data_IF_551244063969
#
_entry.id   IF_551244063969
#
_cell.length_a   1.000
_cell.length_b   1.000
_cell.length_c   1.000
_cell.angle_alpha   90.00
_cell.angle_beta   90.00
_cell.angle_gamma   90.00
#
_symmetry.space_group_name_H-M   'P 1'
#
loop_
_entity.id
_entity.type
_entity.pdbx_description
1 polymer ?
#
# COMPACT_ATOMS: atom_id res chain seq x y z
N UNK A 1 -8.64 -10.82 -33.05
CA UNK A 1 -6.66 -10.87 -32.46
C UNK A 1 -6.85 -11.48 -30.69
N UNK A 2 -7.01 -12.74 -30.04
CA UNK A 2 -7.16 -12.83 -29.16
C UNK A 2 -5.95 -12.36 -28.15
N UNK A 3 -5.80 -11.18 -27.28
CA UNK A 3 -4.46 -11.59 -26.53
C UNK A 3 -4.59 -12.44 -25.38
N UNK A 4 -3.67 -13.31 -24.87
CA UNK A 4 -3.46 -14.03 -23.77
C UNK A 4 -3.10 -12.86 -22.34
N UNK A 5 -3.89 -12.68 -21.57
CA UNK A 5 -3.52 -11.85 -20.57
C UNK A 5 -1.66 -12.42 -19.92
N UNK A 6 -0.80 -11.19 -20.04
CA UNK A 6 0.51 -11.53 -19.37
C UNK A 6 0.05 -11.14 -17.78
N UNK A 7 0.14 -12.48 -16.58
CA UNK A 7 -0.01 -11.64 -15.45
C UNK A 7 1.80 -12.40 -14.80
N UNK A 8 2.69 -11.99 -13.97
CA UNK A 8 3.20 -12.57 -12.99
C UNK A 8 3.39 -13.83 -13.21
N UNK A 9 3.41 -14.57 -13.90
CA UNK A 9 3.31 -16.05 -13.62
C UNK A 9 4.06 -16.84 -12.73
N UNK A 10 3.57 -17.25 -11.72
CA UNK A 10 4.40 -17.99 -10.35
C UNK A 10 5.00 -19.77 -11.23
N UNK A 11 6.07 -19.24 -11.85
CA UNK A 11 7.22 -21.01 -12.37
C UNK A 11 6.63 -21.51 -11.37
N UNK A 12 6.64 -22.88 -10.78
CA UNK A 12 6.84 -23.98 -9.79
C UNK A 12 8.19 -24.79 -10.42
N UNK A 13 9.14 -24.59 -10.17
CA UNK A 13 10.05 -25.66 -9.98
C UNK A 13 10.62 -26.18 -8.97
N UNK A 14 10.27 -27.52 -8.99
CA UNK A 14 10.93 -28.61 -9.35
C UNK A 14 9.90 -29.67 -9.24
N UNK A 15 10.11 -30.66 -10.30
CA UNK A 15 8.83 -31.99 -10.48
C UNK A 15 7.40 -31.61 -10.99
N UNK A 16 7.06 -31.30 -12.00
CA UNK A 16 6.64 -32.24 -13.08
C UNK A 16 5.20 -32.11 -12.94
N UNK A 17 4.55 -31.26 -14.30
CA UNK A 17 3.63 -31.91 -15.52
C UNK A 17 3.27 -30.59 -16.47
N UNK A 18 3.49 -31.39 -17.63
CA UNK A 18 3.25 -30.86 -18.98
C UNK A 18 1.68 -30.78 -19.43
N UNK A 19 1.91 -29.76 -20.32
CA UNK A 19 0.86 -28.90 -20.97
C UNK A 19 -0.40 -30.09 -21.51
N UNK A 20 -1.67 -29.25 -21.99
CA UNK A 20 -2.34 -28.76 -22.95
C UNK A 20 -3.86 -28.87 -23.03
N UNK A 21 -4.83 -28.18 -23.57
CA UNK A 21 -5.93 -28.05 -24.41
C UNK A 21 -7.22 -27.88 -23.62
N UNK A 22 -8.32 -27.13 -23.88
CA UNK A 22 -8.98 -26.83 -24.68
C UNK A 22 -10.36 -25.50 -24.18
N UNK A 23 -11.06 -25.11 -25.40
CA UNK A 23 -11.86 -24.07 -24.77
C UNK A 23 -13.16 -24.72 -25.10
N UNK A 24 -13.47 -23.55 -24.45
CA UNK A 24 -15.82 -23.83 -24.80
C UNK A 24 -16.33 -22.62 -24.12
N UNK A 25 -17.49 -22.08 -25.04
CA UNK A 25 -17.78 -20.66 -24.40
C UNK A 25 -18.13 -20.42 -23.64
N UNK A 26 -17.92 -18.97 -22.96
CA UNK A 26 -18.78 -18.23 -22.14
C UNK A 26 -17.79 -16.81 -21.44
N UNK A 27 -18.66 -15.48 -22.39
CA UNK A 27 -17.46 -14.40 -21.83
C UNK A 27 -17.54 -13.90 -20.54
N UNK A 28 -16.14 -13.54 -20.60
CA UNK A 28 -16.12 -12.82 -18.62
C UNK A 28 -14.63 -12.02 -19.21
N UNK A 29 -14.88 -10.66 -18.96
CA UNK A 29 -13.64 -9.49 -19.48
C UNK A 29 -12.41 -10.19 -18.62
N UNK A 30 -11.35 -9.65 -19.17
CA UNK A 30 -9.97 -9.45 -19.51
C UNK A 30 -9.09 -9.03 -17.93
N UNK A 31 -9.03 -10.13 -17.18
CA UNK A 31 -8.30 -9.88 -16.03
C UNK A 31 -6.26 -8.78 -16.92
N UNK A 32 -6.48 -7.68 -17.12
CA UNK A 32 -5.26 -7.57 -17.90
C UNK A 32 -4.38 -6.71 -17.52
N UNK A 33 -4.23 -6.60 -15.68
CA UNK A 33 -3.34 -6.00 -14.83
C UNK A 33 -3.15 -6.22 -14.09
N UNK A 34 -1.71 -6.57 -13.88
CA UNK A 34 -0.87 -7.61 -12.76
C UNK A 34 0.02 -6.32 -11.95
N UNK A 35 0.24 -5.30 -12.30
CA UNK A 35 0.22 -4.19 -11.49
C UNK A 35 0.12 -2.74 -11.33
N UNK A 36 0.00 -2.13 -10.11
CA UNK A 36 -0.71 -1.40 -9.47
C UNK A 36 -0.42 -0.53 -9.35
N UNK A 37 -0.29 1.04 -9.07
CA UNK A 37 0.52 2.49 -8.29
C UNK A 37 -0.82 3.02 -8.01
N UNK A 38 -0.68 3.78 -6.95
CA UNK A 38 -1.57 4.45 -6.25
C UNK A 38 -0.93 6.01 -5.70
N UNK A 39 -0.94 7.01 -6.76
CA UNK A 39 0.18 8.17 -6.66
C UNK A 39 -0.18 9.32 -5.83
N UNK A 40 -1.69 9.15 -5.24
CA UNK A 40 -2.61 9.75 -4.06
C UNK A 40 -2.98 8.78 -3.22
N UNK A 41 -2.33 8.47 -2.35
CA UNK A 41 -2.75 7.72 -1.47
C UNK A 41 -4.56 7.78 -0.86
N UNK A 42 -5.25 6.59 -0.97
CA UNK A 42 -6.48 6.37 -0.67
C UNK A 42 -7.61 6.81 -1.96
N UNK A 43 -6.89 7.35 -2.90
CA UNK A 43 -7.76 7.23 -4.02
C UNK A 43 -7.58 5.88 -4.70
N UNK A 44 -8.13 5.87 -6.19
CA UNK A 44 -8.44 4.17 -7.08
C UNK A 44 -6.99 4.59 -7.60
N UNK A 45 -6.48 3.30 -7.80
CA UNK A 45 -4.89 3.12 -8.36
C UNK A 45 -4.86 2.80 -9.55
N UNK A 46 -3.99 3.62 -10.28
CA UNK A 46 -3.42 3.46 -11.81
C UNK A 46 -3.09 1.77 -12.20
N UNK A 47 -3.68 0.92 -12.78
CA UNK A 47 -3.06 0.01 -13.95
C UNK A 47 -1.89 0.59 -14.56
N UNK A 48 -0.89 -0.46 -14.43
CA UNK A 48 0.26 0.15 -15.21
C UNK A 48 0.58 -1.62 -16.14
N UNK A 49 2.23 -1.21 -17.27
CA UNK A 49 2.48 -2.49 -17.48
C UNK A 49 3.72 -3.03 -16.99
N UNK A 50 4.48 -1.76 -16.47
CA UNK A 50 5.71 -1.52 -15.63
C UNK A 50 5.70 -0.81 -14.98
N UNK A 51 7.11 -0.92 -14.33
CA UNK A 51 7.60 0.25 -12.77
C UNK A 51 8.92 -0.03 -12.63
N UNK A 52 9.56 0.72 -12.61
CA UNK A 52 10.86 1.17 -11.54
C UNK A 52 10.44 0.37 -10.23
N UNK A 53 11.26 -0.34 -9.78
CA UNK A 53 11.34 -0.84 -8.20
C UNK A 53 12.07 -0.17 -6.87
N UNK A 54 11.37 0.15 -5.81
CA UNK A 54 12.75 0.86 -5.58
C UNK A 54 12.36 0.48 -4.26
N UNK A 55 13.31 0.79 -2.99
CA UNK A 55 13.07 0.29 -1.81
C UNK A 55 11.95 0.81 -1.03
N UNK A 56 11.05 1.72 -1.03
CA UNK A 56 9.98 2.33 -0.99
C UNK A 56 8.47 1.97 -1.57
N UNK A 57 8.68 1.08 -2.49
CA UNK A 57 7.48 0.50 -3.36
C UNK A 57 7.72 1.21 -4.75
N UNK A 58 6.75 1.05 -5.58
CA UNK A 58 6.76 0.75 -7.01
C UNK A 58 7.07 2.39 -7.00
N UNK A 59 7.82 2.97 -8.54
CA UNK A 59 7.98 4.30 -8.68
C UNK A 59 6.39 5.27 -8.88
N UNK A 60 6.53 6.32 -8.14
CA UNK A 60 6.13 7.10 -8.06
C UNK A 60 4.32 6.73 -7.07
N UNK A 61 4.82 5.23 -6.38
CA UNK A 61 3.54 4.81 -5.20
C UNK A 61 3.14 5.79 -4.07
N UNK A 62 2.41 6.31 -4.07
CA UNK A 62 1.58 6.84 -2.56
C UNK A 62 2.75 8.04 -2.61
N UNK A 63 3.15 8.56 -3.21
CA UNK A 63 3.78 10.30 -2.75
C UNK A 63 3.17 11.16 -2.69
N UNK A 64 1.70 11.29 -2.93
CA UNK A 64 0.69 12.26 -2.52
C UNK A 64 0.05 11.67 -1.14
N UNK A 65 -0.64 12.60 -0.68
CA UNK A 65 -2.00 12.49 0.54
C UNK A 65 -2.77 13.18 0.81
N UNK A 66 -3.88 13.63 1.21
CA UNK A 66 -5.23 14.02 1.11
C UNK A 66 -4.97 14.28 2.70
N UNK A 67 -5.14 15.71 3.73
CA UNK A 67 -5.83 15.97 4.58
C UNK A 67 -7.12 16.86 5.01
N UNK A 68 -7.77 16.35 5.14
CA UNK A 68 -9.10 17.21 5.73
C UNK A 68 -8.94 18.15 6.82
N UNK A 69 -8.64 19.76 6.66
CA UNK A 69 -8.80 20.96 7.86
C UNK A 69 -10.17 20.54 7.90
N UNK A 70 -10.09 20.22 9.60
CA UNK A 70 -11.16 20.51 10.73
C UNK A 70 -11.85 21.69 11.12
N UNK A 71 -12.84 21.88 11.97
CA UNK A 71 -13.06 23.56 11.55
C UNK A 71 -12.44 24.36 12.41
N UNK A 72 -11.60 23.22 13.90
CA UNK A 72 -10.38 23.73 14.54
C UNK A 72 -9.31 24.13 13.75
N UNK A 73 -8.80 23.86 12.46
CA UNK A 73 -7.55 24.18 11.80
C UNK A 73 -6.90 22.98 12.50
N UNK A 74 -7.19 21.64 13.00
CA UNK A 74 -6.66 20.65 12.82
C UNK A 74 -6.31 19.91 11.62
N UNK A 75 -5.29 19.04 11.25
CA UNK A 75 -5.35 18.17 9.65
C UNK A 75 -5.70 17.06 10.32
N UNK A 76 -6.64 16.24 9.42
CA UNK A 76 -6.57 14.97 9.61
C UNK A 76 -6.17 14.45 8.35
N UNK A 77 -5.64 13.23 8.79
CA UNK A 77 -5.24 11.94 7.58
C UNK A 77 -6.68 11.50 6.65
N UNK A 78 -6.93 11.83 5.93
CA UNK A 78 -7.60 10.96 4.51
C UNK A 78 -7.41 9.61 4.63
N UNK A 79 -8.54 8.98 4.62
CA UNK A 79 -8.19 7.54 4.31
C UNK A 79 -9.85 7.10 3.96
N UNK A 80 -9.47 6.41 2.63
CA UNK A 80 -11.08 5.48 2.02
C UNK A 80 -11.79 4.70 2.88
N UNK A 81 -11.27 4.35 3.69
CA UNK A 81 -12.25 3.55 4.76
C UNK A 81 -12.74 4.33 5.80
N UNK A 82 -12.44 5.63 6.14
CA UNK A 82 -13.08 6.68 7.00
C UNK A 82 -13.72 8.16 5.99
N UNK A 83 -13.25 8.16 4.67
CA UNK A 83 -13.78 9.28 3.97
C UNK A 83 -13.76 8.71 2.40
N UNK A 84 -15.52 7.66 2.22
CA UNK A 84 -15.60 6.79 1.32
C UNK A 84 -15.54 7.48 -0.19
N UNK A 85 -16.01 8.83 -0.30
CA UNK A 85 -15.97 9.70 -1.35
C UNK A 85 -14.38 9.32 -2.07
N UNK A 86 -13.46 9.68 -1.20
CA UNK A 86 -12.51 8.98 -2.18
C UNK A 86 -12.36 7.99 -2.98
N UNK A 87 -13.18 7.68 -2.97
CA UNK A 87 -13.19 6.22 -4.16
C UNK A 87 -14.08 6.80 -5.58
N UNK A 88 -14.49 8.61 -5.26
CA UNK A 88 -15.00 8.88 -6.79
C UNK A 88 -13.85 9.30 -7.70
N UNK A 89 -12.49 9.78 -6.62
CA UNK A 89 -11.32 9.81 -7.96
C UNK A 89 -10.92 9.23 -8.13
N UNK A 90 -10.78 8.93 -9.86
CA UNK A 90 -9.35 7.94 -10.40
C UNK A 90 -8.01 8.54 -10.62
N UNK A 91 -7.37 8.11 -10.94
CA UNK A 91 -5.81 8.46 -11.15
C UNK A 91 -5.39 7.74 -12.61
N UNK A 92 -4.82 8.71 -13.33
CA UNK A 92 -3.99 8.14 -14.47
C UNK A 92 -2.22 8.82 -14.43
N UNK A 93 -1.28 8.09 -14.87
CA UNK A 93 0.01 8.59 -15.14
C UNK A 93 0.61 8.33 -16.19
N UNK A 94 0.83 9.71 -16.56
CA UNK A 94 1.69 10.57 -17.96
C UNK A 94 2.82 9.95 -17.66
N UNK A 95 3.89 8.75 -17.56
CA UNK A 95 5.31 9.10 -17.41
C UNK A 95 5.94 9.99 -18.08
N UNK A 96 7.21 10.46 -17.38
CA UNK A 96 8.19 11.07 -17.95
C UNK A 96 8.62 10.41 -19.02
N UNK A 97 8.76 11.32 -20.65
CA UNK A 97 9.54 11.06 -21.27
C UNK A 97 11.34 11.35 -21.44
N UNK A 98 12.50 10.48 -21.73
CA UNK A 98 13.53 11.36 -22.05
C UNK A 98 14.30 10.70 -23.48
N UNK A 99 14.75 12.47 -23.42
CA UNK A 99 15.73 11.85 -24.56
C UNK A 99 16.26 10.60 -24.65
N UNK A 100 17.30 10.60 -26.09
CA UNK A 100 18.20 9.01 -26.60
C UNK A 100 19.82 9.82 -25.74
N UNK A 101 19.62 10.91 -25.48
CA UNK A 101 20.66 11.54 -24.35
C UNK A 101 20.06 11.57 -22.90
N UNK A 102 19.25 10.89 -22.52
CA UNK A 102 18.65 10.79 -21.14
C UNK A 102 18.10 12.26 -20.62
N UNK A 103 18.05 13.24 -21.53
CA UNK A 103 17.45 14.70 -20.88
C UNK A 103 15.84 14.48 -21.16
N UNK A 104 15.29 14.34 -19.77
CA UNK A 104 13.73 14.58 -19.83
C UNK A 104 13.11 15.48 -21.16
N UNK A 105 12.13 15.11 -21.53
CA UNK A 105 11.94 15.87 -22.82
C UNK A 105 10.31 16.21 -22.61
N UNK A 106 9.43 15.72 -21.47
CA UNK A 106 8.50 15.76 -20.71
C UNK A 106 8.21 15.50 -19.40
N UNK A 107 7.72 16.38 -18.85
CA UNK A 107 7.92 16.09 -17.28
C UNK A 107 6.55 15.35 -17.54
N UNK A 108 6.63 14.04 -16.31
CA UNK A 108 5.58 13.46 -15.81
C UNK A 108 4.29 14.06 -14.89
N UNK A 109 3.40 13.76 -14.91
CA UNK A 109 1.80 13.97 -14.55
C UNK A 109 1.13 12.92 -13.85
N UNK A 110 0.55 13.20 -12.83
CA UNK A 110 -0.34 12.86 -12.00
C UNK A 110 -1.92 13.43 -13.14
N UNK A 111 -2.78 12.61 -14.01
CA UNK A 111 -4.15 13.19 -13.69
C UNK A 111 -5.07 12.78 -12.88
N UNK A 112 -5.70 13.41 -12.27
CA UNK A 112 -6.78 13.08 -11.08
C UNK A 112 -8.06 13.43 -11.57
N UNK A 113 -9.33 12.55 -12.17
CA UNK A 113 -10.40 12.71 -12.74
C UNK A 113 -11.54 12.43 -11.17
N UNK A 114 -11.98 13.49 -11.18
CA UNK A 114 -13.49 13.01 -10.03
C UNK A 114 -14.70 13.51 -11.06
N UNK A 115 -15.51 12.39 -11.06
CA UNK A 115 -16.89 12.03 -10.97
C UNK A 115 -17.86 11.72 -9.92
N UNK A 116 -18.83 13.13 -9.86
CA UNK A 116 -20.41 13.03 -8.93
C UNK A 116 -20.49 11.69 -8.47
N UNK A 117 -20.76 11.31 -7.57
CA UNK A 117 -21.64 9.78 -7.29
C UNK A 117 -22.73 9.54 -8.25
N UNK A 118 -23.09 8.32 -8.45
CA UNK A 118 -24.36 7.62 -9.16
C UNK A 118 -26.29 8.47 -8.45
N UNK A 119 -25.91 9.51 -9.37
CA UNK A 119 -27.80 9.87 -9.22
C UNK A 119 -27.31 11.55 -8.58
N UNK A 120 -26.13 11.80 -8.52
CA UNK A 120 -26.26 13.09 -8.34
C UNK A 120 -26.22 14.05 -9.66
N UNK A 121 -26.45 15.53 -9.76
CA UNK A 121 -27.09 16.05 -11.20
C UNK A 121 -26.20 16.34 -12.38
N UNK A 122 -24.58 16.56 -11.37
CA UNK A 122 -23.21 16.48 -12.15
C UNK A 122 -22.66 15.07 -12.30
N UNK A 123 -23.37 14.28 -12.35
CA UNK A 123 -22.78 13.29 -12.72
C UNK A 123 -22.02 12.36 -13.62
N UNK A 124 -22.62 13.17 -14.95
CA UNK A 124 -21.94 13.14 -16.54
C UNK A 124 -20.78 14.39 -16.59
N UNK A 125 -20.49 14.58 -15.49
CA UNK A 125 -19.65 15.67 -15.56
C UNK A 125 -17.99 15.64 -14.67
N UNK A 126 -17.15 15.12 -16.29
CA UNK A 126 -15.88 14.67 -15.34
C UNK A 126 -14.73 16.22 -15.13
N UNK A 127 -14.59 16.39 -13.68
CA UNK A 127 -13.35 17.42 -13.13
C UNK A 127 -12.25 16.66 -13.50
N UNK A 128 -11.21 17.23 -14.14
CA UNK A 128 -9.85 16.55 -13.84
C UNK A 128 -8.66 18.01 -13.68
N UNK A 129 -7.38 17.17 -13.05
CA UNK A 129 -6.77 18.20 -12.46
C UNK A 129 -5.29 17.28 -12.87
N UNK A 130 -4.55 18.54 -13.36
CA UNK A 130 -2.77 17.87 -13.29
C UNK A 130 -1.73 18.06 -12.52
N UNK A 131 -1.12 17.46 -11.75
CA UNK A 131 -0.45 17.20 -11.29
C UNK A 131 1.41 17.03 -11.19
N UNK A 132 2.27 17.72 -11.19
CA UNK A 132 3.69 17.04 -11.65
C UNK A 132 4.10 15.86 -10.68
N UNK A 133 4.48 14.50 -11.33
CA UNK A 133 4.70 13.66 -10.90
C UNK A 133 5.83 13.58 -9.40
N UNK A 134 6.45 14.83 -10.12
CA UNK A 134 7.64 15.02 -9.26
C UNK A 134 7.81 16.52 -9.42
N UNK A 135 6.85 17.33 -8.18
CA UNK A 135 7.36 19.03 -8.40
C UNK A 135 8.42 19.29 -7.89
N UNK A 136 9.31 20.32 -9.16
CA UNK A 136 10.20 20.75 -8.96
C UNK A 136 10.77 21.93 -7.98
N UNK A 137 9.54 22.43 -7.71
CA UNK A 137 9.71 23.86 -6.59
C UNK A 137 9.00 23.25 -5.75
N UNK A 138 9.92 22.69 -4.55
CA UNK A 138 9.28 22.32 -3.07
C UNK A 138 10.01 23.35 -2.09
N UNK A 139 10.76 24.44 -2.64
CA UNK A 139 11.56 25.63 -1.73
C UNK A 139 10.01 26.59 -1.23
N UNK A 140 10.61 26.73 -0.13
CA UNK A 140 9.37 27.67 0.49
C UNK A 140 7.95 27.46 0.79
N UNK A 141 7.28 26.02 0.22
CA UNK A 141 6.42 25.57 0.57
C UNK A 141 5.83 25.45 2.05
N UNK A 142 4.75 25.44 2.39
CA UNK A 142 4.84 25.01 3.87
C UNK A 142 4.93 23.52 4.06
N UNK A 143 5.68 23.07 4.83
CA UNK A 143 5.60 21.51 5.98
C UNK A 143 4.94 21.53 6.80
N UNK A 144 4.36 20.57 6.35
CA UNK A 144 3.33 19.94 7.42
C UNK A 144 4.06 18.43 7.76
N UNK A 145 3.88 18.10 9.38
CA UNK A 145 4.05 16.78 10.01
C UNK A 145 2.70 16.30 9.89
N UNK A 146 3.21 14.98 9.29
CA UNK A 146 2.57 14.26 9.08
C UNK A 146 2.80 12.62 10.01
N UNK A 147 1.42 12.28 10.95
CA UNK A 147 1.67 10.72 11.94
C UNK A 147 0.79 10.58 10.89
N UNK A 148 1.16 9.03 10.63
CA UNK A 148 0.28 8.01 10.16
C UNK A 148 1.19 6.57 11.40
N UNK A 149 0.35 6.11 11.76
CA UNK A 149 0.73 4.49 12.53
C UNK A 149 1.81 4.75 13.34
N UNK A 150 2.14 6.19 14.21
CA UNK A 150 2.86 6.69 15.23
C UNK A 150 4.34 6.55 14.10
N UNK A 151 4.15 6.13 12.85
CA UNK A 151 5.30 6.53 11.95
C UNK A 151 5.24 8.44 11.37
N UNK A 152 5.77 9.06 12.15
CA UNK A 152 6.04 10.80 11.48
C UNK A 152 6.92 10.98 10.43
N UNK A 153 6.40 11.81 9.24
CA UNK A 153 7.18 11.99 8.60
C UNK A 153 6.73 13.86 8.02
N UNK A 154 7.57 14.50 7.28
CA UNK A 154 7.52 15.76 7.34
C UNK A 154 6.88 15.79 5.61
N UNK A 155 5.83 16.60 4.89
CA UNK A 155 5.20 16.61 3.81
C UNK A 155 5.49 18.13 3.20
N UNK A 156 5.35 18.23 2.16
CA UNK A 156 5.09 19.79 1.55
C UNK A 156 3.43 19.87 1.40
N UNK A 157 3.48 20.78 2.05
CA UNK A 157 1.49 21.54 1.46
C UNK A 157 2.11 22.09 -0.20
N UNK A 158 1.47 21.70 -1.11
CA UNK A 158 1.30 21.81 -2.72
C UNK A 158 0.55 23.13 -3.02
N UNK A 159 0.08 23.36 -2.08
CA UNK A 159 -0.32 25.10 -2.33
C UNK A 159 -2.36 24.84 -2.83
N UNK A 160 -2.70 26.48 -2.84
CA UNK A 160 -4.33 26.48 -2.68
C UNK A 160 -4.84 26.30 -4.24
N UNK A 161 -3.89 26.20 -5.15
CA UNK A 161 -4.59 26.09 -6.34
C UNK A 161 -5.21 24.26 -6.64
N UNK A 162 -3.94 23.27 -5.99
CA UNK A 162 -4.23 22.06 -5.76
C UNK A 162 -5.54 21.59 -5.10
N UNK A 163 -5.45 22.37 -3.60
CA UNK A 163 -6.37 21.89 -2.46
C UNK A 163 -7.04 22.84 -2.81
N UNK A 164 -7.84 23.72 -3.14
CA UNK A 164 -9.31 24.61 -4.07
C UNK A 164 -9.89 23.89 -4.94
N UNK A 165 -9.03 23.13 -5.38
CA UNK A 165 -9.87 21.48 -6.68
C UNK A 165 -10.16 20.68 -5.80
N UNK A 166 -9.82 19.87 -5.09
CA UNK A 166 -10.31 19.02 -4.00
C UNK A 166 -11.33 19.07 -3.54
N UNK A 167 -11.15 20.70 -2.12
CA UNK A 167 -11.89 21.20 -1.77
C UNK A 167 -13.68 21.31 -2.40
N UNK A 168 -13.39 22.19 -3.45
CA UNK A 168 -14.55 22.03 -4.32
C UNK A 168 -15.33 20.60 -5.09
N UNK A 169 -14.57 19.57 -4.89
CA UNK A 169 -15.08 18.33 -5.59
C UNK A 169 -15.69 17.72 -3.86
N UNK A 170 -14.77 18.02 -2.81
CA UNK A 170 -15.27 17.24 -1.92
C UNK A 170 -16.54 17.62 -1.20
N UNK A 171 -16.31 19.26 -1.42
CA UNK A 171 -17.40 19.92 -0.75
C UNK A 171 -16.99 20.62 1.15
N UNK A 172 -15.69 20.28 1.42
CA UNK A 172 -14.97 20.56 2.90
C UNK A 172 -13.34 21.02 2.49
N UNK A 173 -13.19 21.62 3.46
CA UNK A 173 -11.66 22.31 3.04
C UNK A 173 -10.81 21.11 3.34
N UNK A 174 -9.88 20.51 2.40
CA UNK A 174 -8.67 19.53 2.09
C UNK A 174 -7.13 20.00 1.40
N UNK A 175 -6.67 19.67 1.78
CA UNK A 175 -5.08 19.94 1.31
C UNK A 175 -4.15 19.07 1.06
N UNK A 176 -3.77 18.83 -0.03
CA UNK A 176 -2.90 17.99 -1.14
C UNK A 176 -1.02 18.36 -0.31
N UNK A 177 -0.67 17.17 -0.10
CA UNK A 177 0.53 16.96 0.53
C UNK A 177 1.17 16.00 -0.34
N UNK A 178 2.73 16.75 -0.68
CA UNK A 178 3.71 15.95 -1.42
C UNK A 178 4.73 15.41 -0.36
N UNK A 179 5.11 14.08 -0.67
CA UNK A 179 5.94 13.55 0.67
C UNK A 179 7.39 14.62 0.22
N UNK A 180 7.60 14.41 -1.39
CA UNK A 180 9.20 15.19 -1.85
C UNK A 180 9.86 13.77 -1.34
N UNK A 181 11.69 13.78 -0.91
CA UNK A 181 12.12 12.82 -0.55
C UNK A 181 12.56 12.57 0.64
N UNK A 182 11.22 13.01 1.96
CA UNK A 182 11.26 12.51 2.87
C UNK A 182 10.47 11.21 3.15
N UNK A 183 10.61 10.24 4.01
CA UNK A 183 9.92 9.18 4.07
C UNK A 183 9.55 9.18 5.64
N UNK A 184 8.88 8.16 5.78
CA UNK A 184 8.35 7.30 7.12
C UNK A 184 8.83 6.01 7.67
N UNK A 185 9.47 5.44 8.63
CA UNK A 185 9.78 4.31 9.16
C UNK A 185 8.89 3.41 9.22
N UNK A 186 9.76 2.12 8.43
CA UNK A 186 8.70 1.07 9.04
C UNK A 186 8.54 0.71 10.66
N UNK A 187 7.62 0.03 11.08
CA UNK A 187 7.71 -0.09 12.53
C UNK A 187 7.74 -1.82 12.94
N UNK A 188 7.45 -2.31 14.22
CA UNK A 188 7.84 -3.50 14.64
C UNK A 188 7.91 -4.11 14.04
N UNK A 189 7.85 -5.44 13.77
CA UNK A 189 8.37 -6.88 13.10
C UNK A 189 8.54 -7.06 11.62
N UNK A 190 7.97 -5.89 10.92
CA UNK A 190 7.88 -6.13 9.25
C UNK A 190 9.04 -5.74 8.76
N UNK A 191 9.87 -4.99 9.11
CA UNK A 191 10.93 -4.67 8.30
C UNK A 191 11.92 -6.19 8.41
N UNK A 192 12.42 -6.57 6.94
CA UNK A 192 13.40 -7.80 6.84
C UNK A 192 14.38 -8.15 8.25
N UNK A 193 15.27 -7.23 8.28
CA UNK A 193 16.11 -7.12 9.35
C UNK A 193 15.55 -6.61 10.72
N UNK A 194 14.45 -6.72 11.01
CA UNK A 194 13.64 -6.40 12.42
C UNK A 194 14.20 -7.57 13.35
N UNK A 195 14.11 -8.91 13.54
CA UNK A 195 15.27 -9.99 13.71
C UNK A 195 16.51 -10.01 14.01
N UNK A 196 17.16 -9.01 13.29
CA UNK A 196 18.84 -9.05 13.93
C UNK A 196 18.87 -7.20 14.69
N UNK A 197 17.98 -6.64 14.73
CA UNK A 197 18.04 -5.40 15.81
C UNK A 197 17.39 -6.20 16.65
N UNK A 198 16.32 -7.01 17.17
CA UNK A 198 16.17 -6.78 18.59
C UNK A 198 16.94 -8.07 19.01
N UNK A 199 18.12 -8.52 18.25
CA UNK A 199 19.33 -9.20 19.06
C UNK A 199 20.39 -8.66 19.59
N UNK A 200 20.37 -7.11 19.00
CA UNK A 200 21.66 -6.48 19.13
C UNK A 200 21.21 -5.24 20.62
N UNK A 201 19.81 -5.06 20.73
CA UNK A 201 18.97 -4.69 22.38
C UNK A 201 19.10 -5.52 23.13
N UNK A 202 19.03 -6.95 23.20
CA UNK A 202 19.35 -8.12 24.14
C UNK A 202 20.63 -8.32 24.46
N UNK A 203 21.51 -8.25 23.92
CA UNK A 203 22.80 -8.27 24.22
C UNK A 203 23.90 -6.74 24.70
N UNK A 204 22.63 -5.50 24.51
CA UNK A 204 23.22 -4.10 25.83
C UNK A 204 22.34 -4.45 26.87
N UNK A 205 21.58 -4.99 27.24
CA UNK A 205 21.12 -5.46 28.81
C UNK A 205 21.82 -6.59 29.66
N UNK A 206 23.05 -6.47 29.74
CA UNK A 206 23.74 -6.86 31.40
C UNK A 206 22.72 -6.74 31.99
N UNK A 207 22.39 -8.07 33.44
CA UNK A 207 21.65 -7.49 34.05
C UNK A 207 22.56 -7.13 35.69
N UNK A 208 21.96 -6.08 35.82
CA UNK A 208 22.68 -5.73 37.18
C UNK A 208 21.73 -5.56 37.89
N UNK A 209 22.12 -6.76 39.37
CA UNK A 209 21.33 -7.69 39.96
C UNK A 209 20.75 -6.66 41.31
N UNK A 210 19.66 -6.19 41.97
CA UNK A 210 19.44 -5.80 43.23
C UNK A 210 17.46 -5.08 42.81
N UNK A 211 17.09 -6.03 43.07
CA UNK A 211 16.63 -5.87 44.58
C UNK A 211 15.44 -5.20 44.64
N UNK A 212 13.97 -5.65 44.95
CA UNK A 212 12.76 -5.42 45.67
C UNK A 212 12.21 -3.85 45.68
N UNK A 213 10.92 -4.14 46.11
CA UNK A 213 9.87 -3.20 46.80
C UNK A 213 8.37 -2.35 45.56
N UNK A 214 7.50 -2.67 46.87
CA UNK A 214 6.40 -2.16 45.94
C UNK A 214 5.86 -0.98 47.01
N UNK A 215 5.66 0.23 46.11
CA UNK A 215 4.71 1.31 46.90
C UNK A 215 5.77 2.77 47.02
N UNK A 216 5.20 3.89 46.54
CA UNK A 216 3.90 4.88 46.31
C UNK A 216 4.28 6.08 46.38
N UNK A 217 3.08 6.63 45.57
CA UNK A 217 2.82 8.48 45.57
C UNK A 217 3.06 9.50 45.02
N UNK A 218 2.23 9.73 44.14
CA UNK A 218 2.02 11.20 44.08
C UNK A 218 2.48 12.61 44.49
N UNK A 219 3.23 13.83 44.02
CA UNK A 219 2.53 14.47 43.11
C UNK A 219 3.58 15.75 42.30
N UNK A 220 2.86 16.15 41.38
CA UNK A 220 2.79 17.78 40.85
C UNK A 220 4.01 18.20 40.12
N UNK A 221 4.07 19.28 39.49
CA UNK A 221 4.53 19.96 38.31
C UNK A 221 5.49 19.99 37.72
N UNK A 222 5.44 19.93 36.16
CA UNK A 222 6.11 21.20 35.14
C UNK A 222 7.56 21.71 35.12
N UNK A 223 8.23 21.46 34.02
CA UNK A 223 7.83 21.72 32.71
C UNK A 223 8.36 20.87 31.39
N UNK A 224 7.74 20.92 30.26
CA UNK A 224 8.08 21.30 28.68
C UNK A 224 9.61 20.04 28.75
N UNK A 225 9.47 18.46 28.42
CA UNK A 225 10.78 17.99 27.90
C UNK A 225 10.37 18.37 26.02
N UNK A 226 11.90 18.96 26.07
CA UNK A 226 12.64 18.77 25.00
C UNK A 226 12.89 17.66 24.17
N UNK A 227 12.50 17.66 23.49
CA UNK A 227 12.47 16.47 22.34
C UNK A 227 13.55 16.99 21.47
N UNK A 228 14.90 17.05 22.08
CA UNK A 228 16.26 17.65 21.43
C UNK A 228 16.85 16.24 20.46
N UNK A 229 16.45 15.97 19.78
CA UNK A 229 17.16 15.42 18.88
C UNK A 229 18.96 15.51 19.14
N UNK A 230 19.67 14.40 19.36
CA UNK A 230 20.89 13.81 19.00
C UNK A 230 22.01 12.75 19.85
N UNK A 231 22.15 11.81 19.37
CA UNK A 231 23.87 11.65 19.57
C UNK A 231 22.89 9.75 19.92
N UNK A 232 22.36 9.06 19.55
CA UNK A 232 23.61 7.61 19.36
C UNK A 232 24.14 7.64 18.09
N UNK A 233 25.55 7.82 17.90
CA UNK A 233 26.61 7.14 17.17
C UNK A 233 26.35 5.77 17.05
N UNK A 234 25.64 5.06 16.61
CA UNK A 234 25.63 4.53 15.98
C UNK A 234 25.36 3.88 14.47
N UNK A 235 25.66 3.50 13.38
CA UNK A 235 25.91 3.81 12.00
C UNK A 235 24.66 2.91 11.48
N UNK A 236 23.04 3.26 12.03
CA UNK A 236 22.16 2.80 11.75
C UNK A 236 20.92 3.18 10.95
N UNK A 237 21.35 4.07 10.47
CA UNK A 237 20.90 4.99 9.03
C UNK A 237 20.47 3.95 7.28
N UNK A 238 21.50 3.18 7.25
CA UNK A 238 21.74 2.29 6.66
C UNK A 238 20.46 1.38 5.98
N UNK A 239 20.35 0.70 7.00
CA UNK A 239 19.29 -0.43 7.85
C UNK A 239 18.33 0.19 7.91
N UNK A 240 17.51 1.14 8.36
CA UNK A 240 16.36 1.29 8.30
C UNK A 240 15.44 0.77 7.02
N UNK A 241 13.84 0.73 7.31
CA UNK A 241 13.37 0.06 6.10
C UNK A 241 12.32 1.31 6.52
N UNK A 242 12.12 2.18 5.19
CA UNK A 242 11.23 3.26 5.00
C UNK A 242 10.14 3.22 3.91
N UNK A 243 9.12 3.87 4.16
CA UNK A 243 8.27 3.86 3.05
C UNK A 243 7.36 5.04 2.82
N UNK A 244 6.59 5.57 1.66
CA UNK A 244 6.38 6.42 0.99
C UNK A 244 4.49 6.53 2.21
N UNK A 245 3.88 7.39 1.79
CA UNK A 245 2.32 7.57 2.65
C UNK A 245 1.73 5.98 2.19
N UNK A 246 2.41 4.98 1.99
CA UNK A 246 1.92 3.22 2.20
C UNK A 246 1.82 3.56 4.24
N UNK A 247 0.77 2.49 4.01
CA UNK A 247 0.18 2.24 5.43
C UNK A 247 1.35 1.50 6.44
N UNK A 248 1.98 0.42 5.93
CA UNK A 248 2.58 -0.75 6.80
C UNK A 248 3.64 -0.85 6.07
N UNK A 249 3.65 -1.08 4.98
CA UNK A 249 4.78 -1.59 3.73
C UNK A 249 4.85 -1.15 2.63
N UNK A 250 6.27 -1.58 1.83
CA UNK A 250 6.55 -0.85 0.42
C UNK A 250 5.77 -1.94 -0.92
N UNK A 251 5.51 -2.56 -0.61
CA UNK A 251 4.76 -3.59 -1.71
C UNK A 251 3.96 -4.41 -0.49
N UNK A 252 2.08 -4.65 -1.43
CA UNK A 252 1.34 -5.67 -1.35
C UNK A 252 0.99 -6.52 -2.25
N UNK A 253 1.59 -7.50 -2.09
CA UNK A 253 1.46 -8.87 -3.59
C UNK A 253 0.40 -10.10 -2.88
N UNK A 254 -0.43 -9.73 -3.91
CA UNK A 254 -1.43 -10.89 -4.07
C UNK A 254 -1.61 -12.12 -4.90
N UNK A 255 -2.50 -13.34 -4.87
CA UNK A 255 -2.59 -13.63 -6.15
C UNK A 255 -4.19 -13.86 -6.92
N UNK A 256 -3.83 -14.03 -8.31
CA UNK A 256 -4.69 -14.52 -8.62
C UNK A 256 -6.11 -15.30 -8.00
N UNK A 257 -5.69 -16.53 -8.19
CA UNK A 257 -6.24 -17.28 -7.33
C UNK A 257 -7.28 -16.94 -5.92
N UNK A 258 -6.91 -16.29 -4.97
CA UNK A 258 -7.48 -15.58 -3.88
C UNK A 258 -8.20 -14.27 -4.73
N UNK A 259 -8.06 -13.81 -5.46
CA UNK A 259 -8.88 -12.31 -6.13
C UNK A 259 -10.20 -13.21 -6.26
N UNK A 260 -9.92 -14.69 -6.91
CA UNK A 260 -11.15 -15.28 -7.83
C UNK A 260 -12.17 -16.41 -6.82
N UNK A 261 -11.28 -16.46 -5.73
CA UNK A 261 -11.78 -16.57 -4.10
C UNK A 261 -12.65 -16.04 -3.79
N UNK A 262 -12.67 -15.03 -3.87
CA UNK A 262 -13.28 -13.59 -2.89
C UNK A 262 -14.42 -13.38 -3.93
N UNK A 263 -14.00 -13.38 -5.00
CA UNK A 263 -15.64 -13.43 -6.36
C UNK A 263 -16.56 -14.17 -6.33
N UNK A 264 -16.04 -15.43 -6.14
CA UNK A 264 -16.60 -16.49 -6.24
C UNK A 264 -17.40 -16.39 -5.03
N UNK A 265 -17.29 -15.96 -3.64
CA UNK A 265 -17.90 -15.67 -2.65
C UNK A 265 -19.70 -14.62 -2.45
N UNK A 266 -19.65 -14.02 -3.89
CA UNK A 266 -20.48 -12.82 -4.43
C UNK A 266 -21.49 -13.86 -5.79
N UNK A 267 -22.51 -13.42 -5.24
CA UNK A 267 -23.82 -14.17 -6.56
C UNK A 267 -22.96 -13.99 -8.13
N UNK A 268 -23.50 -14.62 -8.27
CA UNK A 268 -22.60 -14.80 -10.42
C UNK A 268 -23.18 -13.93 -10.96
N UNK A 269 -23.91 -13.07 -10.80
CA UNK A 269 -24.07 -11.75 -11.34
C UNK A 269 -23.65 -10.49 -11.20
N UNK A 270 -22.76 -10.65 -9.90
CA UNK A 270 -22.18 -9.62 -9.20
C UNK A 270 -20.54 -9.88 -9.08
N UNK A 271 -19.34 -9.06 -9.47
CA UNK A 271 -17.94 -9.46 -10.14
C UNK A 271 -17.70 -8.53 -8.89
N UNK A 272 -16.26 -8.88 -8.01
CA UNK A 272 -15.95 -8.09 -6.63
C UNK A 272 -15.10 -7.00 -7.82
N UNK A 273 -14.65 -5.81 -7.44
CA UNK A 273 -13.68 -5.09 -7.31
C UNK A 273 -12.52 -5.05 -7.16
N UNK A 274 -11.64 -5.97 -7.70
CA UNK A 274 -10.52 -6.55 -7.01
C UNK A 274 -9.55 -5.17 -6.28
N UNK A 275 -9.70 -4.55 -6.96
CA UNK A 275 -8.87 -2.98 -7.01
C UNK A 275 -9.10 -2.07 -5.89
N UNK A 276 -10.18 -2.90 -4.65
CA UNK A 276 -10.08 -2.49 -3.61
C UNK A 276 -9.38 -3.04 -2.66
N UNK A 277 -8.96 -4.33 -3.19
CA UNK A 277 -7.97 -4.67 -2.26
C UNK A 277 -6.41 -4.10 -2.53
N UNK A 278 -5.90 -3.27 -3.15
CA UNK A 278 -5.13 -2.25 -3.71
C UNK A 278 -3.84 -2.82 -3.30
N UNK A 279 -3.72 -3.86 -3.87
CA UNK A 279 -2.24 -4.62 -4.26
C UNK A 279 -1.74 -3.76 -5.09
N UNK A 280 -0.24 -3.91 -5.42
CA UNK A 280 0.75 -3.35 -5.93
C UNK A 280 1.37 -4.48 -7.15
N UNK A 281 1.08 -5.30 -6.66
CA UNK A 281 1.51 -6.70 -7.60
C UNK A 281 0.08 -8.31 -7.31
N UNK A 282 0.05 -8.01 -8.68
CA UNK A 282 -0.95 -9.27 -8.32
C UNK A 282 -0.39 -10.85 -9.35
N UNK A 283 0.04 -11.92 -8.96
CA UNK A 283 0.55 -13.02 -9.46
C UNK A 283 -0.07 -14.14 -9.83
N UNK A 284 -0.17 -14.65 -10.82
CA UNK A 284 -0.70 -15.72 -11.59
C UNK A 284 -0.23 -17.28 -11.46
N UNK A 285 -1.05 -18.38 -11.32
CA UNK A 285 -0.34 -19.24 -11.08
C UNK A 285 0.10 -20.05 -10.26
N UNK A 286 -0.79 -19.39 -8.85
CA UNK A 286 -1.03 -20.21 -7.49
C UNK A 286 -2.29 -21.72 -7.86
N UNK A 287 -1.71 -22.61 -7.09
CA UNK A 287 -2.63 -24.18 -7.17
C UNK A 287 -3.91 -23.47 -6.37
N UNK A 288 -3.45 -23.12 -5.23
CA UNK A 288 -4.96 -22.93 -4.01
C UNK A 288 -5.40 -21.44 -3.86
N UNK A 289 -6.57 -21.30 -3.45
CA UNK A 289 -6.44 -19.66 -3.02
C UNK A 289 -5.73 -19.55 -1.63
N UNK A 290 -5.16 -18.52 -1.45
CA UNK A 290 -4.35 -17.93 -0.13
C UNK A 290 -3.25 -19.16 0.07
N UNK A 291 -2.73 -19.21 -0.95
CA UNK A 291 -1.41 -19.96 -0.98
C UNK A 291 -0.25 -18.93 -0.89
N UNK A 292 -0.44 -17.34 -0.65
CA UNK A 292 0.73 -16.37 -1.02
C UNK A 292 0.88 -16.68 1.09
N UNK A 293 -0.15 -16.27 1.82
CA UNK A 293 -0.21 -16.40 3.07
C UNK A 293 1.41 -17.15 3.72
N UNK A 294 2.26 -17.48 2.62
CA UNK A 294 2.92 -18.52 3.21
C UNK A 294 4.11 -18.33 2.30
N UNK A 295 4.36 -17.71 1.61
CA UNK A 295 5.02 -17.22 0.52
C UNK A 295 6.75 -16.52 1.27
N UNK A 296 7.36 -17.03 1.81
CA UNK A 296 8.22 -15.79 2.32
C UNK A 296 9.37 -15.28 1.63
N UNK A 297 9.31 -15.81 0.37
CA UNK A 297 10.27 -14.91 -0.70
C UNK A 297 10.01 -15.09 -2.27
N UNK A 298 9.74 -14.01 -2.85
CA UNK A 298 9.40 -14.29 -4.16
C UNK A 298 10.69 -13.31 -5.11
N UNK A 299 10.74 -14.30 -6.04
CA UNK A 299 12.18 -13.71 -6.81
C UNK A 299 11.55 -13.55 -8.49
N UNK A 300 12.13 -12.39 -8.90
CA UNK A 300 11.42 -11.98 -10.35
C UNK A 300 12.53 -11.81 -11.27
N UNK A 301 12.42 -12.36 -12.50
CA UNK A 301 13.72 -12.20 -13.34
C UNK A 301 15.01 -12.76 -13.00
N UNK A 302 14.99 -14.42 -12.04
CA UNK A 302 16.06 -14.73 -11.43
C UNK A 302 16.44 -14.00 -9.96
N UNK A 303 16.55 -12.36 -10.11
CA UNK A 303 17.34 -11.52 -9.46
C UNK A 303 16.60 -10.63 -8.68
N UNK A 304 15.44 -10.11 -8.93
CA UNK A 304 14.69 -9.41 -8.26
C UNK A 304 14.20 -9.97 -7.05
N UNK A 305 14.57 -9.80 -6.05
CA UNK A 305 13.99 -10.89 -4.61
C UNK A 305 13.32 -9.26 -3.47
N UNK A 306 11.55 -10.23 -3.81
CA UNK A 306 11.14 -9.65 -2.33
C UNK A 306 10.62 -10.62 -1.66
N UNK A 307 11.26 -9.87 0.20
CA UNK A 307 11.35 -10.52 1.06
C UNK A 307 9.44 -10.11 1.88
N UNK A 308 9.18 -11.47 2.09
CA UNK A 308 6.87 -11.24 2.11
C UNK A 308 7.11 -11.31 3.83
N UNK A 309 7.28 -10.27 4.50
CA UNK A 309 7.13 -10.33 6.00
C UNK A 309 6.38 -10.88 6.71
N UNK A 310 4.83 -10.42 6.58
CA UNK A 310 3.73 -10.12 7.01
C UNK A 310 2.35 -10.46 6.18
N UNK A 311 1.74 -10.94 6.66
CA UNK A 311 0.11 -10.94 6.09
C UNK A 311 -0.53 -9.45 6.23
N UNK A 312 -1.41 -8.89 5.50
CA UNK A 312 -1.95 -8.08 5.20
C UNK A 312 -3.27 -7.98 6.14
N UNK A 313 -3.75 -7.75 7.49
CA UNK A 313 -4.66 -7.34 7.62
C UNK A 313 -5.58 -6.53 7.37
N UNK A 314 -6.69 -6.78 6.63
CA UNK A 314 -8.14 -6.07 5.57
C UNK A 314 -9.07 -5.22 6.65
N UNK A 315 -8.95 -3.70 6.65
CA UNK A 315 -10.17 -3.05 7.01
C UNK A 315 -11.29 -3.04 6.60
N UNK A 316 -12.01 -2.19 6.74
CA UNK A 316 -13.37 -1.70 5.72
C UNK A 316 -13.23 -1.00 4.61
N UNK A 317 -12.33 -0.79 4.15
CA UNK A 317 -11.87 -0.23 2.85
C UNK A 317 -13.01 -1.10 1.54
N UNK A 318 -12.65 -2.39 1.79
CA UNK A 318 -12.77 -3.42 0.60
C UNK A 318 -14.03 -3.22 0.60
N UNK A 319 -15.10 -3.00 1.85
CA UNK A 319 -16.61 -2.71 1.53
C UNK A 319 -17.26 -1.11 1.02
N UNK A 320 -16.51 -0.16 0.26
CA UNK A 320 -16.47 0.65 -0.15
C UNK A 320 -17.00 0.66 -1.49
N UNK A 321 -18.36 1.20 -2.08
CA UNK A 321 -19.07 1.29 -3.38
C UNK A 321 -18.31 2.41 -4.14
N UNK A 322 -17.24 1.98 -5.11
CA UNK A 322 -16.95 3.15 -5.81
C UNK A 322 -17.72 3.92 -6.43
N UNK A 323 -18.96 3.46 -6.92
CA UNK A 323 -19.87 4.02 -7.46
C UNK A 323 -20.72 5.37 -7.36
N UNK A 324 -20.67 4.92 -5.69
CA UNK A 324 -21.71 5.90 -4.92
C UNK A 324 -20.40 6.70 -4.05
N UNK A 325 -19.44 6.63 -3.76
CA UNK A 325 -18.36 7.02 -2.76
C UNK A 325 -18.73 6.97 -1.30
N UNK A 326 -19.82 5.78 -0.99
CA UNK A 326 -20.57 5.40 -0.18
C UNK A 326 -20.11 3.86 0.42
N UNK A 327 -20.77 3.66 2.21
CA UNK A 327 -20.42 2.22 2.37
C UNK A 327 -21.29 1.72 1.54
N UNK A 328 -20.76 0.64 1.20
CA UNK A 328 -21.34 -0.65 0.08
C UNK A 328 -22.55 -0.97 0.61
N UNK A 329 -23.67 -1.55 0.03
CA UNK A 329 -24.72 -2.80 0.08
C UNK A 329 -24.97 -3.30 -0.29
N UNK A 330 -25.91 -4.49 0.54
CA UNK A 330 -25.61 -5.97 -0.11
C UNK A 330 -23.98 -6.71 -0.30
N UNK A 331 -24.12 -7.29 -1.00
CA UNK A 331 -23.28 -8.94 -0.65
C UNK A 331 -22.06 -8.16 -1.22
N UNK A 332 -21.49 -7.51 -2.45
CA UNK A 332 -20.37 -6.92 -2.57
C UNK A 332 -19.60 -6.07 -1.15
N UNK A 333 -20.67 -4.79 -0.64
CA UNK A 333 -20.45 -4.17 0.75
C UNK A 333 -20.34 -5.34 2.09
N UNK A 334 -20.22 -6.60 1.75
CA UNK A 334 -20.10 -7.28 2.98
C UNK A 334 -19.21 -8.14 2.97
N UNK A 335 -18.42 -7.86 1.98
CA UNK A 335 -17.07 -8.64 1.52
C UNK A 335 -16.40 -9.01 2.58
N UNK A 336 -15.64 -7.80 3.89
CA UNK A 336 -14.95 -8.16 5.05
C UNK A 336 -15.67 -8.78 5.98
N UNK A 337 -16.98 -9.22 5.73
CA UNK A 337 -17.37 -10.07 6.69
C UNK A 337 -17.41 -11.37 6.36
N UNK A 338 -17.44 -11.63 4.65
CA UNK A 338 -17.42 -12.67 4.37
C UNK A 338 -16.14 -13.36 4.12
N UNK A 339 -14.90 -12.59 4.43
CA UNK A 339 -13.73 -13.25 4.75
C UNK A 339 -13.80 -13.08 6.07
N UNK A 340 -14.13 -12.77 7.40
CA UNK A 340 -13.79 -13.03 8.47
C UNK A 340 -14.30 -14.51 8.97
N UNK A 341 -15.34 -15.17 8.33
CA UNK A 341 -15.26 -16.65 8.42
C UNK A 341 -14.30 -17.56 8.50
N UNK A 342 -13.49 -17.54 7.66
CA UNK A 342 -11.99 -18.14 7.52
C UNK A 342 -10.79 -17.44 7.50
N UNK A 343 -10.71 -16.39 7.28
CA UNK A 343 -8.99 -15.44 6.98
C UNK A 343 -8.99 -15.25 8.59
N UNK A 344 -9.40 -15.05 9.74
CA UNK A 344 -8.46 -14.71 10.71
C UNK A 344 -7.80 -15.46 11.41
N UNK A 345 -6.58 -15.83 10.61
CA UNK A 345 -5.67 -16.78 10.67
C UNK A 345 -4.70 -16.47 11.12
N UNK A 346 -4.24 -15.28 11.42
CA UNK A 346 -3.12 -14.43 11.70
C UNK A 346 -3.34 -14.22 12.99
N UNK A 347 -2.38 -14.34 13.87
CA UNK A 347 -2.64 -14.01 15.52
C UNK A 347 -2.21 -13.13 16.10
N UNK A 348 -1.55 -12.27 15.74
CA UNK A 348 -1.49 -10.44 15.87
C UNK A 348 -2.52 -9.76 15.13
N UNK A 349 -3.66 -10.59 14.22
CA UNK A 349 -4.90 -9.46 14.06
C UNK A 349 -5.73 -10.32 14.43
N UNK A 350 -5.75 -11.26 15.60
CA UNK A 350 -7.58 -11.81 15.47
C UNK A 350 -8.57 -11.72 15.05
N UNK A 351 -8.87 -10.65 15.10
CA UNK A 351 -10.27 -9.70 14.70
C UNK A 351 -10.43 -9.13 13.51
N UNK A 352 -9.45 -9.53 12.58
CA UNK A 352 -9.34 -8.86 10.94
C UNK A 352 -9.00 -9.62 9.85
N UNK A 353 -9.82 -10.21 8.91
CA UNK A 353 -9.35 -11.42 8.23
C UNK A 353 -7.90 -10.78 7.39
N UNK A 354 -7.52 -11.30 7.49
CA UNK A 354 -5.88 -11.50 6.26
C UNK A 354 -6.31 -11.36 4.57
N UNK A 355 -5.76 -10.70 3.53
CA UNK A 355 -6.05 -10.87 2.78
C UNK A 355 -4.64 -10.39 1.92
N UNK A 356 -3.42 -11.09 1.06
CA UNK A 356 -2.20 -10.60 0.43
C UNK A 356 -0.97 -10.51 0.98
N UNK A 357 0.44 -10.17 0.85
CA UNK A 357 1.32 -10.07 1.87
C UNK A 357 2.04 -8.77 1.51
N UNK A 358 2.57 -8.31 2.71
CA UNK A 358 3.42 -6.98 2.41
C UNK A 358 5.13 -7.70 1.99
N UNK A 359 5.19 -7.02 1.34
CA UNK A 359 7.10 -7.08 0.39
C UNK A 359 7.41 -6.56 0.94
N UNK A 360 9.22 -6.13 0.88
CA UNK A 360 10.44 -5.23 0.83
C UNK A 360 11.19 -5.87 -0.12
N UNK A 361 11.68 -5.13 -0.50
CA UNK A 361 13.19 -5.73 -1.57
C UNK A 361 14.30 -5.26 -0.83
N UNK A 362 15.63 -6.39 -1.20
CA UNK A 362 16.94 -6.53 -0.86
C UNK A 362 17.75 -4.94 -1.90
N UNK A 363 18.68 -4.91 -0.91
CA UNK A 363 19.14 -3.20 -1.27
C UNK A 363 19.45 -3.74 -3.11
N UNK A 364 20.13 -4.74 -3.31
CA UNK A 364 20.24 -5.20 -5.06
C UNK A 364 19.32 -5.00 -6.16
N UNK A 365 18.07 -5.48 -5.53
CA UNK A 365 17.27 -5.10 -6.48
C UNK A 365 16.47 -3.82 -6.76
N UNK A 366 17.50 -2.96 -5.84
CA UNK A 366 16.84 -1.33 -5.91
C UNK A 366 16.88 -1.01 -7.45
N UNK A 367 16.44 -0.24 -8.09
CA UNK A 367 16.04 0.58 -9.29
C UNK A 367 16.18 -0.40 -10.47
N UNK A 368 16.19 -1.89 -10.25
CA UNK A 368 15.26 -2.59 -11.79
C UNK A 368 14.18 -2.15 -11.45
N UNK A 369 13.65 -3.05 -13.20
CA UNK A 369 12.48 -2.68 -13.83
C UNK A 369 11.91 -4.30 -13.47
N UNK A 370 10.49 -4.38 -13.14
CA UNK A 370 9.47 -5.23 -13.46
C UNK A 370 8.60 -4.76 -14.57
N UNK A 371 8.29 -5.61 -15.06
CA UNK A 371 6.98 -5.96 -16.69
C UNK A 371 5.96 -6.51 -16.31
N UNK A 372 5.04 -6.67 -16.47
CA UNK A 372 3.47 -7.59 -16.52
C UNK A 372 3.91 -8.41 -17.51
N UNK A 373 4.09 -10.03 -17.07
CA UNK A 373 4.29 -10.86 -17.72
C UNK A 373 5.75 -11.75 -17.28
N UNK A 374 6.34 -10.65 -16.76
CA UNK A 374 7.95 -11.00 -16.09
C UNK A 374 7.48 -12.48 -15.23
N UNK A 375 8.47 -13.38 -15.34
CA UNK A 375 8.09 -14.78 -14.59
C UNK A 375 8.63 -14.61 -12.80
N UNK A 376 7.83 -14.99 -12.46
CA UNK A 376 8.27 -14.82 -10.22
C UNK A 376 7.82 -16.69 -9.87
N UNK A 377 9.34 -16.73 -9.07
CA UNK A 377 9.54 -18.08 -8.52
C UNK A 377 9.17 -17.54 -7.12
N UNK A 378 8.21 -18.32 -6.12
CA UNK A 378 8.14 -18.61 -4.82
C UNK A 378 9.29 -19.05 -4.35
N UNK A 379 10.24 -18.49 -3.77
CA UNK A 379 11.78 -19.20 -3.64
C UNK A 379 12.01 -19.68 -2.23
N UNK A 380 10.53 -19.22 -1.54
CA UNK A 380 10.72 -20.17 0.12
C UNK A 380 9.37 -19.90 0.31
N UNK A 381 9.45 -20.76 1.28
CA UNK A 381 7.78 -20.73 1.86
C UNK A 381 7.77 -21.20 3.25
N UNK A 382 6.99 -20.69 3.88
CA UNK A 382 7.34 -20.92 5.50
C UNK A 382 6.21 -21.98 5.82
N UNK A 383 6.53 -22.16 7.28
CA UNK A 383 5.45 -23.83 7.29
C UNK A 383 4.56 -23.64 8.33
N UNK A 384 4.42 -21.71 8.75
CA UNK A 384 3.27 -21.46 9.51
C UNK A 384 3.17 -20.18 9.03
N UNK A 385 1.75 -19.57 9.20
CA UNK A 385 1.28 -18.33 9.13
C UNK A 385 2.28 -17.05 10.28
N UNK A 386 2.79 -16.10 9.76
CA UNK A 386 3.19 -14.94 10.08
C UNK A 386 2.67 -14.39 11.40
N UNK A 387 3.08 -13.95 12.46
CA UNK A 387 2.38 -13.01 13.61
C UNK A 387 2.36 -11.84 13.10
N UNK A 388 1.78 -10.57 12.85
CA UNK A 388 1.82 -9.27 12.59
C UNK A 388 1.81 -8.61 13.84
N UNK A 389 2.72 -7.97 13.89
CA UNK A 389 3.14 -6.87 15.15
C UNK A 389 3.81 -5.51 14.50
N UNK A 390 2.29 -4.98 15.10
CA UNK A 390 3.30 -3.42 15.12
C UNK A 390 2.66 -2.40 16.14
N UNK A 391 3.29 -1.10 16.51
CA UNK A 391 3.13 -0.10 18.00
C UNK A 391 2.07 -0.02 18.05
N UNK A 392 0.88 -0.30 18.74
CA UNK A 392 -0.61 0.55 18.68
C UNK A 392 -1.73 0.03 17.67
N UNK A 393 -0.99 -0.80 16.83
CA UNK A 393 -1.69 -1.31 16.19
C UNK A 393 -2.28 -2.63 16.78
N UNK A 394 -1.17 -3.51 17.05
CA UNK A 394 -1.48 -4.72 17.89
C UNK A 394 -2.37 -4.70 19.06
N UNK A 395 -2.86 -5.73 19.64
CA UNK A 395 -3.87 -5.56 20.85
C UNK A 395 -3.09 -6.76 21.72
#
# INVERSE_FOLDING_TARGET
MLVRALTFRIVATSEGLKETGVDDDGERESFEKALYIYPIKSLRGTPISHSRITRHGLAYDRRFMLLKVEHDKTLRNMQVSKFNEMSLFRTDVLFPRKSAEGATTEEGKIVVKYQAPVGHPDRDVVKELEIPLEPADVEGLRIVEVDMYSSACKAYDMGKEYSNWFSGCFGYEVILLYLGENRRLVLGDLPPNAAAKGRTTAESQSPSNKGGGWMSSITEALPFFDYDTSSSTGNSGDDDEWITFADIAAYLIVSETSLQDVSSRLPECEAMDISKFRANIVLSGAAEPYEEDFWGEVTVKDDIKFTLTSNCARCRSINVDYNTGAQGIGESGAVLKKLMKDRRVDKGSKQRPVFGRYGFIDKASGGAYIKVGDEAVVSTRNKKHTVFYWPKLTS
#
